data_IF_654072970178
#
_entry.id   IF_654072970178
#
_cell.length_a   1.000
_cell.length_b   1.000
_cell.length_c   1.000
_cell.angle_alpha   90.00
_cell.angle_beta   90.00
_cell.angle_gamma   90.00
#
_symmetry.space_group_name_H-M   'P 1'
#
loop_
_entity.id
_entity.type
_entity.pdbx_description
1 polymer ?
#
# COMPACT_ATOMS: atom_id res chain seq x y z
N UNK A 1 -23.73 -0.73 2.31
CA UNK A 1 -22.68 0.55 3.11
C UNK A 1 -21.89 0.08 3.99
N UNK A 2 -22.13 -0.19 5.17
CA UNK A 2 -21.54 -0.07 6.44
C UNK A 2 -19.88 -1.18 5.85
N UNK A 3 -20.06 -1.80 5.05
CA UNK A 3 -19.16 -2.58 4.92
C UNK A 3 -18.06 -1.50 3.85
N UNK A 4 -18.57 -0.66 2.88
CA UNK A 4 -17.30 0.35 2.37
C UNK A 4 -17.11 1.42 3.08
N UNK A 5 -18.14 2.23 3.70
CA UNK A 5 -17.32 3.10 5.29
C UNK A 5 -16.33 2.13 6.12
N UNK A 6 -16.46 0.84 6.16
CA UNK A 6 -15.56 0.53 6.91
C UNK A 6 -14.22 0.01 5.78
N UNK A 7 -14.16 -0.59 5.14
CA UNK A 7 -13.29 -0.59 4.04
C UNK A 7 -12.26 0.64 3.59
N UNK A 8 -13.18 1.87 3.76
CA UNK A 8 -12.50 3.23 3.52
C UNK A 8 -11.60 3.87 4.86
N UNK A 9 -12.34 3.74 5.94
CA UNK A 9 -11.93 3.71 7.09
C UNK A 9 -10.66 3.02 7.49
N UNK A 10 -10.75 1.68 7.46
CA UNK A 10 -9.80 0.84 7.51
C UNK A 10 -8.47 1.25 6.80
N UNK A 11 -8.21 1.47 5.22
CA UNK A 11 -7.74 1.73 4.30
C UNK A 11 -7.12 3.45 4.68
N UNK A 12 -7.68 4.17 5.03
CA UNK A 12 -7.09 5.75 5.90
C UNK A 12 -6.31 5.64 6.92
N UNK A 13 -6.98 4.91 7.75
CA UNK A 13 -6.12 4.57 8.78
C UNK A 13 -4.91 4.05 8.99
N UNK A 14 -4.94 2.93 8.13
CA UNK A 14 -3.71 2.24 7.91
C UNK A 14 -2.86 2.74 7.08
N UNK A 15 -3.26 3.92 6.31
CA UNK A 15 -2.26 4.66 5.10
C UNK A 15 -1.48 5.56 6.41
N UNK A 16 -2.11 6.10 6.88
CA UNK A 16 -1.61 7.36 8.11
C UNK A 16 -0.87 6.83 8.71
N UNK A 17 -0.97 5.30 9.54
CA UNK A 17 -0.05 5.04 10.43
C UNK A 17 1.28 4.81 9.32
N UNK A 18 1.45 3.93 8.53
CA UNK A 18 2.45 3.38 7.48
C UNK A 18 2.95 5.08 7.07
N UNK A 19 2.77 5.67 6.53
CA UNK A 19 3.17 7.15 6.68
C UNK A 19 3.78 7.97 8.06
N UNK A 20 3.53 7.97 8.95
CA UNK A 20 4.07 8.15 10.48
C UNK A 20 5.10 6.80 10.60
N UNK A 21 4.90 5.47 10.01
CA UNK A 21 5.96 4.91 10.98
C UNK A 21 6.98 5.46 9.84
N UNK A 22 7.26 5.06 8.59
CA UNK A 22 7.75 5.59 7.70
C UNK A 22 9.19 7.11 8.20
N UNK A 23 7.74 7.79 8.34
CA UNK A 23 8.80 9.34 8.54
C UNK A 23 9.48 9.01 9.51
N UNK A 24 8.64 8.40 11.10
CA UNK A 24 9.59 8.53 12.36
C UNK A 24 10.80 7.46 11.95
N UNK A 25 10.74 6.11 11.73
CA UNK A 25 11.60 5.05 11.69
C UNK A 25 13.09 6.18 10.68
N UNK A 26 12.76 6.47 9.28
CA UNK A 26 13.49 7.02 8.46
C UNK A 26 14.36 8.18 9.55
N UNK A 27 13.73 8.79 10.14
CA UNK A 27 13.95 10.38 10.82
C UNK A 27 14.55 9.90 11.67
N UNK A 28 14.75 8.59 12.24
CA UNK A 28 15.35 8.60 13.45
C UNK A 28 16.93 7.66 12.76
N UNK A 29 16.26 6.52 11.59
CA UNK A 29 17.68 6.33 10.95
C UNK A 29 18.72 7.38 10.61
N UNK A 30 18.57 8.37 10.13
CA UNK A 30 18.70 9.34 9.79
C UNK A 30 19.76 10.24 10.83
N UNK A 31 18.64 10.67 11.82
CA UNK A 31 19.88 11.31 12.82
C UNK A 31 20.83 10.36 13.36
N UNK A 32 20.78 9.11 13.49
CA UNK A 32 22.16 8.02 14.03
C UNK A 32 23.06 8.27 13.27
N UNK A 33 23.09 8.37 11.55
CA UNK A 33 23.77 8.75 10.84
C UNK A 33 24.44 10.04 10.53
N UNK A 34 24.03 11.24 11.42
CA UNK A 34 24.21 12.18 11.32
C UNK A 34 23.97 13.32 9.77
N UNK A 35 23.02 12.38 9.71
CA UNK A 35 22.34 13.15 8.11
C UNK A 35 21.78 14.45 8.11
N UNK A 36 22.70 15.65 7.32
CA UNK A 36 21.70 17.09 7.06
C UNK A 36 19.87 16.85 6.91
N UNK A 37 19.19 17.73 7.39
CA UNK A 37 18.07 17.86 7.40
C UNK A 37 17.51 16.69 7.49
N UNK A 38 17.58 15.46 8.73
CA UNK A 38 16.95 14.02 8.78
C UNK A 38 15.28 14.47 8.62
N UNK A 39 14.82 15.25 9.70
CA UNK A 39 13.44 15.30 9.91
C UNK A 39 12.83 15.72 8.64
N UNK A 40 13.21 16.54 8.47
CA UNK A 40 12.46 16.95 6.51
C UNK A 40 12.34 16.05 5.53
N UNK A 41 13.91 15.11 5.69
CA UNK A 41 13.90 14.32 4.46
C UNK A 41 13.36 13.21 5.32
N UNK A 42 12.97 12.84 6.40
CA UNK A 42 12.46 11.94 7.39
C UNK A 42 10.83 12.16 6.68
N UNK A 43 10.17 13.47 7.03
CA UNK A 43 8.62 13.54 6.58
C UNK A 43 8.43 13.48 5.26
N UNK A 44 9.27 13.99 4.49
CA UNK A 44 9.33 14.16 2.90
C UNK A 44 8.89 12.51 2.23
N UNK A 45 10.14 11.94 3.07
CA UNK A 45 9.77 9.95 2.98
C UNK A 45 8.69 9.68 3.50
N UNK A 46 8.02 10.28 4.64
CA UNK A 46 7.12 9.76 5.34
C UNK A 46 5.69 9.55 4.33
N UNK A 47 5.59 11.22 4.22
CA UNK A 47 4.43 11.69 2.92
C UNK A 47 4.75 10.90 1.66
N UNK A 48 5.60 11.20 1.00
CA UNK A 48 5.84 10.05 -0.31
C UNK A 48 5.20 8.86 0.11
N UNK A 49 5.43 8.01 0.60
CA UNK A 49 4.64 6.76 0.84
C UNK A 49 3.89 6.27 0.87
N UNK A 50 2.82 7.78 1.10
CA UNK A 50 1.23 7.16 0.58
C UNK A 50 0.73 6.94 -0.73
N UNK A 51 1.76 6.55 -1.81
CA UNK A 51 1.94 6.04 -3.26
C UNK A 51 3.19 4.72 -2.83
N UNK A 52 1.96 3.50 -3.00
CA UNK A 52 2.83 2.18 -2.97
C UNK A 52 3.44 2.43 -3.86
N UNK A 53 4.78 1.48 -3.32
CA UNK A 53 6.13 0.76 -4.53
C UNK A 53 6.88 2.26 -4.91
N UNK A 54 5.96 3.50 -5.37
CA UNK A 54 6.76 4.88 -5.52
C UNK A 54 7.20 5.52 -4.57
N UNK A 55 6.25 5.86 -3.86
CA UNK A 55 6.63 6.71 -2.55
C UNK A 55 7.75 6.46 -2.07
N UNK A 56 8.60 5.46 -1.78
CA UNK A 56 9.56 5.25 -0.98
C UNK A 56 11.09 5.94 -1.90
N UNK A 57 11.05 5.43 -3.37
CA UNK A 57 12.11 6.25 -4.20
C UNK A 57 11.81 7.66 -4.30
N UNK A 58 10.83 8.45 -4.19
CA UNK A 58 10.40 9.48 -4.21
C UNK A 58 11.39 10.45 -3.10
N UNK A 59 10.85 9.61 -1.70
CA UNK A 59 11.50 10.20 -0.86
C UNK A 59 13.54 9.86 -0.52
N UNK A 60 13.47 9.00 -0.78
CA UNK A 60 14.66 8.28 -1.37
C UNK A 60 15.84 9.61 -1.84
N UNK A 61 15.29 9.86 -3.51
CA UNK A 61 16.07 10.90 -4.22
C UNK A 61 16.57 12.18 -3.68
N UNK A 62 15.58 12.89 -2.67
CA UNK A 62 16.06 14.06 -2.35
C UNK A 62 17.24 13.85 -1.01
N UNK A 63 17.35 12.78 -0.28
CA UNK A 63 17.85 12.15 0.76
C UNK A 63 19.19 11.96 0.25
N UNK A 64 19.52 11.00 -0.92
CA UNK A 64 20.73 10.52 -1.13
C UNK A 64 21.35 12.26 -2.03
N UNK A 65 21.02 12.98 -2.60
CA UNK A 65 21.31 14.28 -3.07
C UNK A 65 22.60 14.69 -2.01
N UNK A 66 21.07 15.33 -1.13
CA UNK A 66 21.73 15.76 0.43
C UNK A 66 23.17 15.16 0.81
N UNK A 67 23.06 13.80 1.20
CA UNK A 67 23.84 12.75 1.70
C UNK A 67 25.28 13.26 0.48
N UNK A 68 25.11 12.83 -1.14
CA UNK A 68 26.36 13.10 -1.86
C UNK A 68 27.07 14.57 -1.42
N UNK A 69 26.17 15.46 -1.00
CA UNK A 69 26.84 16.52 -0.99
C UNK A 69 27.62 16.83 0.39
N UNK A 70 26.81 16.44 1.30
CA UNK A 70 27.50 16.03 2.86
C UNK A 70 28.72 15.44 3.01
N UNK A 71 28.32 14.28 2.45
CA UNK A 71 29.59 13.45 2.83
C UNK A 71 30.21 12.59 1.70
N UNK A 72 29.56 12.89 0.16
CA UNK A 72 29.71 12.01 -0.58
C UNK A 72 29.40 10.21 -0.66
N UNK A 73 29.87 9.61 -1.52
CA UNK A 73 29.65 8.54 -1.54
C UNK A 73 29.41 7.25 -0.08
N UNK A 74 30.08 7.65 0.82
CA UNK A 74 29.90 7.16 2.07
C UNK A 74 28.66 7.24 2.74
N UNK A 75 28.31 8.64 2.93
CA UNK A 75 26.94 9.03 3.55
C UNK A 75 25.81 8.73 2.73
N UNK A 76 26.38 8.74 1.27
CA UNK A 76 24.66 8.33 0.15
C UNK A 76 24.63 6.69 0.35
N UNK A 77 25.66 5.68 0.82
CA UNK A 77 25.73 4.56 1.00
C UNK A 77 25.38 4.11 2.70
N UNK A 78 25.36 5.29 3.87
CA UNK A 78 24.97 5.03 5.13
C UNK A 78 23.26 5.74 4.67
N UNK A 79 22.88 6.63 3.89
CA UNK A 79 21.48 6.58 3.94
C UNK A 79 20.53 5.81 3.07
N UNK A 80 21.43 4.85 2.32
CA UNK A 80 20.72 3.25 1.44
C UNK A 80 20.54 2.69 2.60
N UNK A 81 21.23 2.34 3.54
CA UNK A 81 21.24 1.40 4.02
C UNK A 81 19.87 1.64 5.38
N UNK A 82 20.01 2.74 5.19
CA UNK A 82 18.73 3.11 6.59
C UNK A 82 17.92 3.30 5.54
N UNK A 83 17.48 3.31 4.29
CA UNK A 83 16.21 3.08 3.51
C UNK A 83 16.11 1.89 3.42
N UNK A 84 16.82 0.86 3.59
CA UNK A 84 16.29 -0.35 2.75
C UNK A 84 16.25 -0.90 4.32
N UNK A 85 16.92 -0.86 5.54
CA UNK A 85 16.35 -1.35 7.09
C UNK A 85 14.91 -0.91 7.11
N UNK A 86 14.74 0.45 6.98
CA UNK A 86 12.82 0.80 7.27
C UNK A 86 12.29 0.42 6.34
N UNK A 87 12.37 -0.23 5.09
CA UNK A 87 11.89 -0.83 3.90
C UNK A 87 11.69 -2.15 4.29
N UNK A 88 12.30 -3.17 4.91
CA UNK A 88 12.49 -4.47 5.06
C UNK A 88 11.55 -4.65 6.74
N UNK A 89 11.62 -3.46 7.32
CA UNK A 89 10.67 -4.01 8.81
C UNK A 89 9.15 -3.27 8.18
N UNK A 90 9.42 -2.51 7.22
CA UNK A 90 8.03 -1.95 6.77
C UNK A 90 7.12 -3.06 6.18
N UNK A 91 7.85 -3.39 4.94
CA UNK A 91 7.51 -4.83 4.51
C UNK A 91 7.14 -5.80 4.99
N UNK A 92 8.25 -6.54 6.43
CA UNK A 92 7.99 -7.87 6.98
C UNK A 92 7.39 -7.52 8.16
N UNK A 93 6.81 -6.61 8.22
CA UNK A 93 6.36 -6.31 10.15
C UNK A 93 4.94 -5.13 9.65
N UNK A 94 5.54 -4.29 8.92
CA UNK A 94 3.86 -3.41 8.93
C UNK A 94 3.22 -3.76 8.09
N UNK A 95 3.37 -3.83 6.69
CA UNK A 95 2.33 -4.67 5.86
C UNK A 95 1.36 -5.80 6.14
N UNK A 96 1.93 -6.83 6.84
CA UNK A 96 1.51 -7.92 7.47
C UNK A 96 0.52 -7.63 8.55
N UNK A 97 1.05 -6.54 9.76
CA UNK A 97 0.01 -6.16 10.42
C UNK A 97 -1.03 -4.99 10.31
N UNK A 98 -0.78 -4.27 9.57
CA UNK A 98 -1.77 -3.60 8.58
C UNK A 98 -2.70 -3.68 7.66
N UNK A 99 -2.22 -4.61 7.12
CA UNK A 99 -3.00 -4.52 5.52
C UNK A 99 -3.40 -6.26 5.78
N UNK A 100 -2.74 -7.20 6.44
CA UNK A 100 -3.09 -8.83 6.78
C UNK A 100 -3.79 -9.74 5.69
N UNK A 101 -2.84 -10.15 4.35
CA UNK A 101 -3.15 -11.05 3.89
C UNK A 101 -4.61 -11.04 2.95
N UNK A 102 -4.91 -9.97 3.28
CA UNK A 102 -6.41 -9.25 2.87
C UNK A 102 -6.96 -9.54 1.15
N UNK A 103 -5.88 -8.86 0.56
CA UNK A 103 -5.80 -8.72 -0.95
C UNK A 103 -5.19 -9.74 -1.69
N UNK A 104 -4.20 -10.33 -1.61
CA UNK A 104 -3.52 -11.12 -2.55
C UNK A 104 -2.92 -10.43 -4.02
N UNK A 105 -3.07 -9.31 -3.91
CA UNK A 105 -2.94 -8.58 -5.66
C UNK A 105 -1.07 -8.73 -5.27
N UNK A 106 -1.14 -9.06 -6.94
CA UNK A 106 -0.22 -9.41 -7.36
C UNK A 106 0.54 -7.97 -7.49
N UNK A 107 2.30 -7.60 -6.79
CA UNK A 107 3.02 -6.30 -6.68
C UNK A 107 2.69 -5.40 -7.96
N UNK A 108 2.65 -6.21 -9.22
CA UNK A 108 2.82 -5.66 -10.85
C UNK A 108 1.00 -5.52 -10.99
N UNK A 109 0.32 -5.80 -10.49
CA UNK A 109 -1.32 -4.98 -10.31
C UNK A 109 -1.20 -3.58 -10.17
N UNK A 110 -0.82 -3.64 -8.83
CA UNK A 110 -0.38 -2.36 -8.07
C UNK A 110 0.33 -1.31 -8.81
N UNK A 111 1.17 -1.50 -9.85
CA UNK A 111 2.09 -1.13 -10.50
C UNK A 111 1.40 -0.33 -11.62
N UNK A 112 0.52 -1.35 -12.72
CA UNK A 112 -0.28 -1.47 -13.45
C UNK A 112 -1.28 -0.59 -13.20
N UNK A 113 -2.02 -0.60 -12.42
CA UNK A 113 -2.92 0.68 -11.68
C UNK A 113 -2.43 2.20 -11.27
N UNK A 114 -1.23 2.08 -10.84
CA UNK A 114 -0.79 3.38 -10.35
C UNK A 114 -0.73 4.18 -11.66
N UNK A 115 0.22 3.47 -12.65
CA UNK A 115 0.29 4.12 -14.00
C UNK A 115 -0.39 4.63 -14.62
N UNK A 116 -1.47 4.00 -14.64
CA UNK A 116 -3.11 4.05 -15.12
C UNK A 116 -3.12 5.27 -15.12
N UNK A 117 -3.96 5.04 -13.22
CA UNK A 117 -4.31 6.29 -12.29
C UNK A 117 -3.78 7.32 -12.45
N UNK A 118 -2.35 7.13 -12.49
CA UNK A 118 -1.11 8.62 -12.91
C UNK A 118 -1.46 9.63 -14.15
N UNK A 119 -1.71 8.54 -15.05
CA UNK A 119 -1.77 8.88 -16.55
C UNK A 119 -2.97 9.66 -16.56
N UNK A 120 -4.06 9.63 -15.59
CA UNK A 120 -5.27 10.13 -16.14
C UNK A 120 -5.85 11.42 -14.66
N UNK A 121 -5.39 11.14 -13.95
CA UNK A 121 -5.60 12.03 -12.62
C UNK A 121 -4.48 12.43 -11.96
N UNK A 122 -2.72 12.23 -12.40
CA UNK A 122 -1.93 12.46 -11.15
C UNK A 122 -1.38 11.60 -10.51
N UNK A 123 -0.79 12.87 -9.13
CA UNK A 123 -0.32 11.98 -8.18
C UNK A 123 -1.97 11.82 -7.11
N UNK A 124 -3.46 12.34 -7.07
CA UNK A 124 -4.57 12.12 -6.84
C UNK A 124 -4.63 10.90 -7.13
N UNK A 125 -4.53 10.44 -8.27
CA UNK A 125 -5.02 9.10 -9.38
C UNK A 125 -4.49 7.66 -8.62
N UNK A 126 -2.81 8.20 -8.42
CA UNK A 126 -2.03 7.16 -7.87
C UNK A 126 -2.38 6.65 -6.28
N UNK A 127 -2.77 7.73 -5.37
CA UNK A 127 -3.37 7.54 -4.31
C UNK A 127 -4.66 7.06 -4.04
N UNK A 128 -5.27 7.19 -4.80
CA UNK A 128 -6.57 6.67 -5.35
C UNK A 128 -6.77 5.53 -5.72
N UNK A 129 -5.98 4.64 -6.63
CA UNK A 129 -5.60 4.14 -7.14
C UNK A 129 -5.71 2.41 -6.52
N UNK A 130 -5.45 2.37 -5.25
CA UNK A 130 -5.43 1.23 -4.32
C UNK A 130 -6.66 1.17 -3.62
N UNK A 131 -7.46 2.48 -3.06
CA UNK A 131 -8.81 1.78 -2.42
C UNK A 131 -9.78 1.66 -3.49
N UNK A 132 -9.66 2.35 -4.70
CA UNK A 132 -10.66 2.20 -5.89
C UNK A 132 -10.66 0.73 -6.43
N UNK A 133 -9.09 -0.05 -6.65
CA UNK A 133 -9.23 -1.51 -6.93
C UNK A 133 -9.63 -2.46 -5.95
N UNK A 134 -9.48 -2.09 -4.59
CA UNK A 134 -10.07 -2.69 -3.11
C UNK A 134 -12.00 -2.86 -3.78
N UNK A 135 -12.15 -1.70 -3.93
CA UNK A 135 -14.04 -1.27 -3.88
C UNK A 135 -13.98 -2.37 -5.30
N UNK A 136 -13.49 -2.03 -6.15
CA UNK A 136 -14.14 -2.88 -7.53
C UNK A 136 -13.69 -4.32 -7.80
N UNK A 137 -12.89 -5.08 -6.62
CA UNK A 137 -12.84 -6.67 -6.76
C UNK A 137 -13.43 -6.79 -5.70
N UNK A 138 -13.86 -5.80 -4.63
CA UNK A 138 -15.10 -5.91 -3.76
C UNK A 138 -16.17 -6.59 -4.57
N UNK A 139 -16.76 -5.73 -5.35
CA UNK A 139 -18.11 -5.53 -6.15
C UNK A 139 -18.24 -6.75 -6.93
N UNK A 140 -16.99 -7.25 -7.41
CA UNK A 140 -16.67 -8.52 -8.42
C UNK A 140 -16.77 -9.85 -7.84
N UNK A 141 -16.08 -9.50 -7.02
CA UNK A 141 -16.24 -11.19 -5.91
C UNK A 141 -17.50 -11.30 -5.52
N UNK A 142 -18.09 -10.58 -4.48
CA UNK A 142 -19.66 -10.31 -4.60
C UNK A 142 -20.75 -10.63 -5.26
N UNK A 143 -20.83 -10.00 -6.35
CA UNK A 143 -21.76 -10.48 -7.79
C UNK A 143 -21.42 -11.75 -8.18
N UNK A 144 -19.80 -12.25 -8.06
CA UNK A 144 -19.81 -13.70 -8.53
C UNK A 144 -20.60 -15.04 -7.43
N UNK A 145 -20.47 -14.59 -6.11
CA UNK A 145 -21.08 -15.11 -5.00
C UNK A 145 -22.13 -14.98 -5.04
N UNK A 146 -23.15 -14.59 -5.30
CA UNK A 146 -24.70 -14.03 -6.04
C UNK A 146 -24.95 -14.92 -6.86
N UNK A 147 -23.96 -15.12 -7.74
CA UNK A 147 -24.27 -15.88 -9.37
C UNK A 147 -24.18 -17.08 -8.82
N UNK A 148 -23.33 -17.69 -8.02
CA UNK A 148 -23.04 -19.23 -7.58
C UNK A 148 -24.27 -19.64 -6.59
N UNK A 149 -25.07 -18.75 -5.74
CA UNK A 149 -26.20 -18.99 -4.77
C UNK A 149 -27.21 -19.22 -5.27
N UNK A 150 -27.18 -18.27 -6.32
CA UNK A 150 -28.44 -18.83 -7.16
C UNK A 150 -28.64 -19.92 -8.09
N UNK A 151 -27.38 -20.59 -8.81
CA UNK A 151 -27.36 -21.96 -9.60
C UNK A 151 -27.72 -23.15 -8.63
N UNK A 152 -26.83 -22.79 -7.40
CA UNK A 152 -27.21 -24.09 -6.45
C UNK A 152 -28.53 -24.36 -5.99
N UNK A 153 -29.38 -23.17 -6.07
CA UNK A 153 -30.72 -23.75 -5.45
C UNK A 153 -31.39 -24.44 -5.93
N UNK A 154 -31.62 -24.19 -7.37
CA UNK A 154 -32.40 -24.68 -8.42
C UNK A 154 -31.66 -26.19 -8.90
N UNK A 155 -30.71 -26.58 -8.14
CA UNK A 155 -30.47 -28.10 -8.51
C UNK A 155 -31.19 -28.70 -7.13
N UNK A 156 -31.28 -28.20 -6.09
CA UNK A 156 -31.96 -29.18 -4.59
C UNK A 156 -33.43 -29.52 -4.67
N UNK A 157 -34.02 -28.63 -5.74
CA UNK A 157 -35.62 -28.43 -5.65
C UNK A 157 -36.11 -29.37 -6.31
N UNK A 158 -35.21 -29.90 -7.43
CA UNK A 158 -35.32 -30.70 -8.76
C UNK A 158 -35.39 -32.09 -8.32
N UNK A 159 -34.05 -32.33 -7.29
CA UNK A 159 -33.78 -33.57 -6.65
C UNK A 159 -35.29 -33.86 -5.69
N UNK A 160 -35.12 -32.74 -4.95
CA UNK A 160 -36.43 -33.37 -4.08
C UNK A 160 -37.87 -33.51 -4.34
N UNK A 161 -38.46 -33.26 -5.81
CA UNK A 161 -39.11 -33.37 -6.18
C UNK A 161 -39.20 -34.63 -6.93
N UNK A 162 -38.40 -35.27 -7.13
CA UNK A 162 -38.09 -36.59 -7.85
C UNK A 162 -37.93 -37.78 -7.11
N UNK A 163 -37.66 -37.92 -5.86
CA UNK A 163 -38.06 -38.53 -4.95
C UNK A 163 -38.76 -38.73 -4.33
N UNK A 164 -39.65 -37.52 -4.33
CA UNK A 164 -41.25 -38.02 -3.42
C UNK A 164 -42.15 -37.99 -4.37
N UNK A 165 -42.29 -38.58 -5.70
CA UNK A 165 -42.92 -39.48 -6.52
C UNK A 165 -42.65 -40.63 -7.20
#
# INVERSE_FOLDING_TARGET
>A
MHRLDETISNYITGQAIEMIFVGVFTTVGYFMIGQEYALLLGVVAGLTNMIPYVGPYIGYIPAVIVALMQGGFKQAALVTIVVLVVQQIDSNLIYPRIIGNTLNIHPLTIIVLLLAAGNIAGIPGMILAVPAYAIVRTIVIYAWQLWQLRNTSTTTDVTNTSQNN
#
